data_IF_607164340648
#
_entry.id   IF_607164340648
#
_cell.length_a   1.000
_cell.length_b   1.000
_cell.length_c   1.000
_cell.angle_alpha   90.00
_cell.angle_beta   90.00
_cell.angle_gamma   90.00
#
_symmetry.space_group_name_H-M   'P 1'
#
loop_
_entity.id
_entity.type
_entity.pdbx_description
1 polymer ?
#
# COMPACT_ATOMS: atom_id res chain seq x y z
N UNK A 1 12.60 -2.87 -5.36
CA UNK A 1 13.30 -2.60 -4.22
C UNK A 1 12.85 -1.56 -3.61
N UNK A 2 13.15 -0.90 -2.15
CA UNK A 2 12.39 -0.27 -1.62
C UNK A 2 12.49 0.44 -0.24
N UNK A 3 12.06 1.74 0.43
CA UNK A 3 12.87 2.06 1.63
C UNK A 3 11.59 0.89 2.71
N UNK A 4 11.92 0.47 3.77
CA UNK A 4 11.05 -0.14 4.28
C UNK A 4 11.34 0.31 6.03
N UNK A 5 10.59 0.46 6.76
CA UNK A 5 10.58 0.89 8.31
C UNK A 5 9.60 -0.61 8.91
N UNK A 6 10.04 -0.79 9.90
CA UNK A 6 9.06 -1.34 11.30
C UNK A 6 7.43 -1.02 11.54
N UNK A 7 6.86 -1.61 11.57
CA UNK A 7 5.49 -1.64 11.60
C UNK A 7 5.11 -1.87 13.40
N UNK A 8 4.04 -1.47 13.86
CA UNK A 8 3.92 -1.46 15.30
C UNK A 8 3.62 -2.66 15.90
N UNK A 9 3.61 -3.77 14.97
CA UNK A 9 2.75 -5.14 14.90
C UNK A 9 4.67 -5.81 14.83
N UNK A 10 5.64 -5.22 14.71
CA UNK A 10 6.92 -6.20 14.34
C UNK A 10 6.85 -6.73 12.58
N UNK A 11 5.93 -6.16 12.03
CA UNK A 11 6.29 -6.48 10.48
C UNK A 11 7.04 -5.47 9.96
N UNK A 12 7.52 -5.34 8.51
CA UNK A 12 7.98 -4.48 7.58
C UNK A 12 6.56 -3.88 6.68
N UNK A 13 7.03 -2.44 6.48
CA UNK A 13 5.99 -1.93 5.83
C UNK A 13 7.23 -0.76 4.63
N UNK A 14 6.38 -0.57 3.22
CA UNK A 14 7.36 0.47 2.98
C UNK A 14 6.70 1.95 2.93
N UNK A 15 7.94 2.45 3.33
CA UNK A 15 7.58 4.23 3.53
C UNK A 15 6.73 4.60 2.93
N UNK A 16 6.64 4.48 1.25
CA UNK A 16 5.91 4.92 -0.04
C UNK A 16 5.03 4.27 0.46
N UNK A 17 4.55 3.08 1.10
CA UNK A 17 3.23 2.37 0.70
C UNK A 17 2.40 3.08 2.18
N UNK A 18 3.43 3.87 3.04
CA UNK A 18 2.53 4.35 4.23
C UNK A 18 2.16 5.85 3.66
N UNK A 19 3.02 6.15 2.93
CA UNK A 19 2.63 7.64 2.79
C UNK A 19 1.38 7.82 1.77
N UNK A 20 1.04 6.91 1.17
CA UNK A 20 0.14 6.92 -0.35
C UNK A 20 -1.42 5.84 0.43
N UNK A 21 -1.01 5.28 1.51
CA UNK A 21 -2.34 4.65 1.94
C UNK A 21 -2.68 5.56 3.31
N UNK A 22 -3.37 6.42 3.25
CA UNK A 22 -4.68 7.85 4.22
C UNK A 22 -4.43 7.62 5.60
N UNK A 23 -5.35 5.95 5.47
CA UNK A 23 -4.93 5.78 7.12
C UNK A 23 -3.57 4.96 7.88
N UNK A 24 -2.82 5.06 7.03
CA UNK A 24 -1.67 4.38 7.59
C UNK A 24 -0.46 5.77 8.26
N UNK A 25 -0.34 5.95 8.67
CA UNK A 25 0.74 6.90 9.77
C UNK A 25 2.05 6.50 10.55
N UNK A 26 2.58 7.48 10.68
CA UNK A 26 4.00 7.26 11.52
C UNK A 26 4.20 7.60 13.08
N UNK A 27 4.25 6.56 13.55
CA UNK A 27 4.04 7.15 15.27
C UNK A 27 4.77 8.14 15.38
N UNK A 28 6.03 8.46 14.97
CA UNK A 28 6.70 9.60 15.03
C UNK A 28 7.25 9.88 13.56
N UNK A 29 7.11 11.09 13.37
CA UNK A 29 7.08 11.77 11.88
C UNK A 29 8.53 12.32 11.97
N UNK A 30 9.25 12.49 12.50
CA UNK A 30 10.98 13.16 12.67
C UNK A 30 11.27 11.58 11.86
N UNK A 31 11.36 10.46 13.12
CA UNK A 31 12.24 9.23 12.60
C UNK A 31 10.87 8.25 11.71
N UNK A 32 10.54 8.89 10.88
CA UNK A 32 9.28 8.41 10.32
C UNK A 32 9.21 6.48 10.74
N UNK A 33 9.27 6.42 11.90
CA UNK A 33 8.85 4.69 12.79
C UNK A 33 8.30 4.97 14.29
N UNK A 34 7.47 4.01 14.58
CA UNK A 34 7.10 2.44 13.49
C UNK A 34 6.14 3.47 12.93
N UNK A 35 5.67 2.82 11.83
CA UNK A 35 4.69 2.37 10.77
C UNK A 35 3.53 1.84 11.48
N UNK A 36 2.38 2.74 11.66
CA UNK A 36 1.17 2.11 12.04
C UNK A 36 0.20 2.03 11.25
N UNK A 37 -0.19 0.34 11.62
CA UNK A 37 -0.99 0.23 10.59
C UNK A 37 -2.63 -0.55 10.39
N UNK A 38 -2.69 -0.47 11.96
CA UNK A 38 -3.81 -1.01 12.83
C UNK A 38 -5.18 -0.15 12.68
N UNK A 39 -5.01 1.39 12.13
CA UNK A 39 -5.69 2.05 11.22
C UNK A 39 -6.42 2.14 10.45
N UNK A 40 -5.68 1.08 9.31
CA UNK A 40 -6.30 0.62 8.03
C UNK A 40 -7.13 0.24 7.65
N UNK A 41 -8.09 -0.05 6.99
CA UNK A 41 -9.42 -0.40 7.09
C UNK A 41 -8.68 -1.88 6.29
N UNK A 42 -9.45 -2.96 6.94
CA UNK A 42 -9.38 -5.00 5.98
C UNK A 42 -9.73 -4.71 4.84
N UNK A 43 -10.75 -3.60 4.65
CA UNK A 43 -11.29 -3.80 3.17
C UNK A 43 -10.02 -3.44 2.15
N UNK A 44 -9.24 -2.55 2.96
CA UNK A 44 -7.85 -2.39 1.46
C UNK A 44 -7.04 -3.90 1.27
N UNK A 45 -6.97 -4.84 1.96
CA UNK A 45 -6.07 -5.88 2.14
C UNK A 45 -7.27 -6.91 1.45
N UNK A 46 -8.24 -6.29 0.66
CA UNK A 46 -8.79 -7.92 0.13
C UNK A 46 -9.35 -7.41 -1.09
N UNK A 47 -8.76 -6.33 -1.61
CA UNK A 47 -8.84 -5.48 -3.11
C UNK A 47 -7.84 -5.97 -3.75
N UNK A 48 -7.83 -6.40 -5.60
CA UNK A 48 -6.83 -7.12 -6.21
C UNK A 48 -6.44 -5.79 -6.80
N UNK A 49 -4.96 -5.91 -6.75
CA UNK A 49 -4.44 -4.69 -7.43
C UNK A 49 -4.41 -5.27 -8.98
N UNK A 50 -4.97 -4.61 -9.91
CA UNK A 50 -5.08 -4.59 -11.24
C UNK A 50 -4.03 -5.15 -11.79
N UNK A 51 -2.59 -4.06 -11.75
CA UNK A 51 -1.57 -4.61 -12.03
C UNK A 51 -0.86 -6.01 -11.63
N UNK A 52 -0.80 -6.26 -10.80
CA UNK A 52 -0.55 -7.55 -10.48
C UNK A 52 -1.67 -8.95 -11.28
N UNK A 53 -2.90 -8.46 -11.43
CA UNK A 53 -3.19 -9.61 -12.46
C UNK A 53 -3.17 -9.37 -13.89
N UNK A 54 -3.27 -7.88 -14.20
CA UNK A 54 -2.54 -8.39 -15.66
C UNK A 54 -1.37 -8.68 -16.16
N UNK A 55 -0.15 -8.52 -14.94
CA UNK A 55 1.29 -9.70 -15.07
C UNK A 55 1.29 -10.64 -14.85
N UNK A 56 -0.36 -11.27 -14.69
CA UNK A 56 -0.24 -12.84 -14.34
C UNK A 56 0.38 -12.99 -12.50
N UNK A 57 0.02 -12.94 -12.16
CA UNK A 57 0.71 -12.47 -10.68
C UNK A 57 -0.26 -12.91 -9.86
N UNK A 58 -1.11 -13.56 -9.40
CA UNK A 58 -2.34 -13.81 -9.02
C UNK A 58 -2.31 -13.55 -7.65
N UNK A 59 -1.56 -14.75 -6.88
CA UNK A 59 -1.24 -14.75 -5.65
C UNK A 59 -0.65 -13.43 -5.10
N UNK A 60 -0.37 -12.56 -5.25
CA UNK A 60 0.43 -11.26 -5.37
C UNK A 60 -0.67 -10.39 -5.64
N UNK A 61 -1.72 -10.59 -6.34
CA UNK A 61 -2.67 -9.27 -6.73
C UNK A 61 -3.52 -8.78 -5.38
N UNK A 62 -3.71 -9.99 -4.18
CA UNK A 62 -4.51 -10.03 -3.21
C UNK A 62 -3.73 -9.95 -2.03
N UNK A 63 -2.30 -9.97 -2.01
CA UNK A 63 -1.34 -9.87 -1.08
C UNK A 63 -0.87 -8.66 -0.69
N UNK A 64 -1.16 -7.99 0.47
CA UNK A 64 -1.00 -6.49 1.30
C UNK A 64 -2.51 -5.94 0.88
N UNK A 65 -1.92 -4.63 1.10
CA UNK A 65 -2.89 -3.15 0.88
C UNK A 65 -2.80 -2.48 -0.51
N UNK A 66 -4.17 -2.79 -0.86
CA UNK A 66 -4.38 -2.21 -2.36
C UNK A 66 -4.78 -0.55 -1.76
N UNK A 67 -4.54 0.65 -2.97
CA UNK A 67 -5.03 2.05 -2.96
C UNK A 67 -6.35 1.81 -4.58
N UNK A 68 -7.04 2.94 -4.19
CA UNK A 68 -7.71 3.23 -5.02
C UNK A 68 -7.25 4.56 -6.37
N UNK A 69 -7.53 4.11 -7.19
CA UNK A 69 -7.41 5.77 -8.09
C UNK A 69 -8.27 6.77 -7.89
N UNK A 70 -7.61 7.61 -7.68
CA UNK A 70 -8.03 9.17 -7.39
C UNK A 70 -8.99 9.63 -8.53
N UNK A 71 -9.45 9.35 -9.46
CA UNK A 71 -10.49 9.51 -10.51
C UNK A 71 -11.77 9.27 -10.40
N UNK A 72 -12.64 10.38 -10.31
CA UNK A 72 -13.92 9.72 -9.77
C UNK A 72 -14.72 9.31 -10.98
N UNK A 73 -15.14 8.14 -10.05
CA UNK A 73 -16.21 6.97 -10.80
C UNK A 73 -15.05 5.94 -11.13
N UNK A 74 -13.98 5.67 -10.87
CA UNK A 74 -12.62 4.67 -10.98
C UNK A 74 -13.00 3.24 -9.88
N UNK A 75 -13.27 2.20 -10.29
CA UNK A 75 -12.82 1.58 -9.12
C UNK A 75 -11.76 0.69 -8.96
N UNK A 76 -10.75 1.15 -9.79
CA UNK A 76 -9.47 0.41 -9.97
C UNK A 76 -8.62 0.45 -8.86
N UNK A 77 -8.18 -0.83 -8.39
CA UNK A 77 -6.84 -1.03 -7.19
C UNK A 77 -6.26 -1.21 -7.42
N UNK A 78 -4.55 -0.73 -7.04
CA UNK A 78 -3.43 -1.17 -7.31
C UNK A 78 -2.51 -0.39 -5.91
N UNK A 79 -1.35 -1.42 -5.67
CA UNK A 79 -0.88 -1.38 -4.83
C UNK A 79 0.54 -0.52 -5.05
N UNK A 80 0.27 0.59 -4.04
CA UNK A 80 1.32 1.79 -4.04
C UNK A 80 2.59 1.09 -5.20
N UNK A 81 3.47 0.14 -4.41
CA UNK A 81 4.52 0.31 -5.23
C UNK A 81 4.49 -0.64 -6.96
N UNK A 82 3.27 -0.50 -6.86
CA UNK A 82 2.82 -1.38 -8.52
C UNK A 82 2.33 0.20 -9.45
N UNK A 83 2.30 0.54 -8.46
CA UNK A 83 1.86 2.06 -9.48
C UNK A 83 2.98 2.86 -10.06
N UNK A 84 3.77 2.88 -8.76
CA UNK A 84 4.91 3.39 -8.51
C UNK A 84 6.31 2.86 -9.98
N UNK A 85 6.32 1.84 -9.96
CA UNK A 85 6.87 0.94 -10.69
C UNK A 85 6.40 1.68 -12.22
N UNK A 86 4.84 2.41 -12.40
CA UNK A 86 4.73 2.31 -14.09
C UNK A 86 4.57 4.02 -13.72
N UNK A 87 4.46 4.66 -13.01
CA UNK A 87 4.99 6.41 -12.98
C UNK A 87 3.53 6.50 -12.61
N UNK A 88 2.16 5.73 -12.40
CA UNK A 88 1.16 6.40 -11.74
C UNK A 88 1.11 7.24 -10.69
N UNK A 89 2.10 7.30 -9.75
CA UNK A 89 2.09 7.53 -8.46
C UNK A 89 1.80 9.02 -8.36
#
# INVERSE_FOLDING_TARGET
AGALKRTEAGSWCHVVCALYIPEAWFANVQTMEPIVLTSVPTDRFSKTCYICEEQKRDTKATAGACMQCNRNSCKQYFHVTCAQAQGLL
#
